data_IF_006958980957
#
_entry.id   IF_006958980957
#
_cell.length_a   1.000
_cell.length_b   1.000
_cell.length_c   1.000
_cell.angle_alpha   90.00
_cell.angle_beta   90.00
_cell.angle_gamma   90.00
#
_symmetry.space_group_name_H-M   'P 1'
#
loop_
_entity.id
_entity.type
_entity.pdbx_description
1 polymer ?
#
# COMPACT_ATOMS: atom_id res chain seq x y z
N UNK A 1 30.31 -20.03 39.28
CA UNK A 1 29.04 -19.71 38.85
C UNK A 1 29.24 -19.04 37.75
N UNK A 2 28.73 -19.86 36.60
CA UNK A 2 28.99 -19.30 35.40
C UNK A 2 27.21 -18.56 35.08
N UNK A 3 27.67 -17.33 34.87
CA UNK A 3 26.28 -16.31 34.12
C UNK A 3 26.54 -16.03 32.68
N UNK A 4 26.16 -16.67 31.93
CA UNK A 4 25.89 -16.44 30.14
C UNK A 4 25.56 -15.39 30.19
N UNK A 5 26.13 -14.57 29.78
CA UNK A 5 25.77 -13.24 28.43
C UNK A 5 25.33 -13.97 27.05
N UNK A 6 23.79 -14.07 26.83
CA UNK A 6 23.40 -13.79 25.99
C UNK A 6 23.36 -12.95 24.64
N UNK A 7 24.05 -13.10 24.01
CA UNK A 7 24.80 -11.82 22.86
C UNK A 7 22.34 -12.36 21.70
N UNK A 8 22.48 -11.41 21.65
CA UNK A 8 20.85 -11.20 20.62
C UNK A 8 21.96 -10.89 18.93
N UNK A 9 21.10 -11.63 18.27
CA UNK A 9 21.60 -12.04 16.88
C UNK A 9 21.16 -10.14 16.19
N UNK A 10 22.19 -10.39 15.24
CA UNK A 10 22.79 -9.45 14.03
C UNK A 10 20.74 -8.74 13.86
N UNK A 11 20.39 -7.42 14.24
CA UNK A 11 20.05 -6.05 13.55
C UNK A 11 20.78 -5.70 12.09
N UNK A 12 20.16 -6.12 11.55
CA UNK A 12 20.77 -5.73 9.99
C UNK A 12 20.07 -4.45 9.65
N UNK A 13 20.87 -3.46 10.15
CA UNK A 13 20.94 -1.75 10.05
C UNK A 13 20.60 -1.80 8.50
N UNK A 14 19.33 -1.32 8.20
CA UNK A 14 19.50 -0.90 6.69
C UNK A 14 20.03 0.77 6.66
N UNK A 15 20.61 0.72 6.14
CA UNK A 15 22.25 2.35 6.38
C UNK A 15 20.67 3.54 6.41
N UNK A 16 20.07 3.83 7.31
CA UNK A 16 19.64 5.59 7.41
C UNK A 16 20.30 6.87 6.68
N UNK A 17 19.81 6.92 5.68
CA UNK A 17 20.73 7.90 4.60
C UNK A 17 21.21 8.90 5.68
N UNK A 18 22.60 9.19 6.00
CA UNK A 18 23.28 10.63 6.35
C UNK A 18 22.83 11.31 5.63
N UNK A 19 22.66 13.10 5.77
CA UNK A 19 22.83 13.60 4.79
C UNK A 19 24.31 13.49 4.85
N UNK A 20 24.49 13.88 2.95
CA UNK A 20 26.24 13.88 2.74
C UNK A 20 26.63 12.65 1.88
N UNK A 21 26.02 11.36 2.26
CA UNK A 21 26.42 9.66 1.79
C UNK A 21 26.87 10.37 0.33
N UNK A 22 27.73 9.96 -0.17
CA UNK A 22 28.22 9.36 -1.68
C UNK A 22 27.01 8.87 -2.31
N UNK A 23 26.51 8.86 -3.93
CA UNK A 23 25.40 8.53 -4.29
C UNK A 23 25.84 6.81 -4.33
N UNK A 24 24.96 5.99 -4.01
CA UNK A 24 25.29 4.89 -4.43
C UNK A 24 26.07 3.83 -5.77
N UNK A 25 27.22 3.37 -5.33
CA UNK A 25 28.06 2.57 -6.41
C UNK A 25 27.05 2.09 -7.66
N UNK A 26 27.71 2.54 -8.64
CA UNK A 26 26.80 2.18 -10.02
C UNK A 26 26.13 0.37 -10.04
N UNK A 27 27.05 -0.86 -8.90
CA UNK A 27 26.47 -1.99 -8.63
C UNK A 27 25.57 -1.95 -7.86
N UNK A 28 25.95 -1.03 -7.11
CA UNK A 28 24.19 -1.13 -5.91
C UNK A 28 22.98 -0.56 -6.49
N UNK A 29 23.52 -0.17 -7.39
CA UNK A 29 22.10 0.84 -8.34
C UNK A 29 21.86 -0.66 -9.32
N UNK A 30 22.69 -1.11 -9.43
CA UNK A 30 21.58 -2.92 -10.56
C UNK A 30 21.27 -3.48 -9.41
N UNK A 31 22.01 -3.89 -8.56
CA UNK A 31 21.04 -4.79 -7.55
C UNK A 31 19.96 -4.21 -6.98
N UNK A 32 19.87 -2.95 -7.12
CA UNK A 32 18.82 -2.58 -6.63
C UNK A 32 17.67 -2.68 -7.93
N UNK A 33 18.24 -2.04 -8.29
CA UNK A 33 17.09 -1.99 -10.26
C UNK A 33 16.51 -3.72 -10.30
N UNK A 34 17.35 -4.53 -10.22
CA UNK A 34 17.03 -5.97 -10.95
C UNK A 34 16.01 -6.57 -9.45
N UNK A 35 16.41 -6.15 -7.98
CA UNK A 35 15.14 -6.38 -7.03
C UNK A 35 13.62 -6.34 -7.03
N UNK A 36 13.91 -4.60 -8.06
CA UNK A 36 12.49 -3.95 -8.06
C UNK A 36 12.19 -4.75 -9.37
N UNK A 37 12.65 -5.06 -10.04
CA UNK A 37 12.10 -5.55 -11.52
C UNK A 37 11.56 -7.08 -11.08
N UNK A 38 12.40 -7.67 -10.19
CA UNK A 38 11.73 -8.78 -9.80
C UNK A 38 10.35 -8.85 -9.05
N UNK A 39 10.03 -7.60 -8.49
CA UNK A 39 9.10 -7.59 -7.09
C UNK A 39 7.89 -7.02 -8.02
N UNK A 40 8.25 -6.15 -8.92
CA UNK A 40 7.29 -5.70 -10.27
C UNK A 40 6.77 -6.40 -11.15
N UNK A 41 7.45 -7.61 -11.41
CA UNK A 41 6.90 -8.64 -11.86
C UNK A 41 6.00 -9.92 -11.63
N UNK A 42 5.77 -9.33 -9.95
CA UNK A 42 5.00 -10.39 -9.46
C UNK A 42 3.60 -9.86 -9.42
N UNK A 43 3.37 -8.71 -10.27
CA UNK A 43 1.70 -8.11 -10.33
C UNK A 43 1.53 -8.33 -11.50
N UNK A 44 0.22 -8.95 -12.00
CA UNK A 44 -0.34 -9.03 -12.98
C UNK A 44 -0.72 -7.74 -13.77
N UNK A 45 -0.86 -6.71 -13.00
CA UNK A 45 -0.59 -5.66 -14.15
C UNK A 45 0.74 -5.77 -14.47
N UNK A 46 1.61 -5.86 -14.58
CA UNK A 46 3.02 -5.52 -15.33
C UNK A 46 3.16 -6.61 -16.95
N UNK A 47 2.28 -6.92 -16.67
CA UNK A 47 2.24 -7.45 -18.24
C UNK A 47 1.34 -6.45 -19.32
N UNK A 48 0.83 -5.25 -18.57
CA UNK A 48 0.41 -4.81 -19.82
C UNK A 48 2.01 -3.48 -20.08
N UNK A 49 3.46 -3.77 -19.83
CA UNK A 49 4.18 -3.33 -19.99
C UNK A 49 5.49 -4.24 -20.88
N UNK A 50 5.64 -3.54 -22.09
CA UNK A 50 7.09 -4.17 -22.74
C UNK A 50 8.46 -3.94 -21.46
N UNK A 51 9.24 -4.33 -21.88
CA UNK A 51 10.67 -4.38 -20.96
C UNK A 51 10.91 -2.91 -20.94
N UNK A 52 11.22 -2.13 -21.75
CA UNK A 52 11.55 -0.99 -22.07
C UNK A 52 10.93 0.07 -20.65
N UNK A 53 9.08 -0.35 -20.91
CA UNK A 53 8.17 0.82 -19.97
C UNK A 53 8.40 0.14 -18.52
N UNK A 54 8.67 -1.51 -18.25
CA UNK A 54 9.21 -1.73 -16.78
C UNK A 54 10.16 -1.74 -16.29
N UNK A 55 11.59 -1.01 -17.27
CA UNK A 55 12.78 -0.81 -17.05
C UNK A 55 12.23 1.03 -16.52
N UNK A 56 11.50 1.67 -17.33
CA UNK A 56 11.46 2.89 -16.86
C UNK A 56 10.23 3.10 -15.72
N UNK A 57 9.65 2.17 -15.56
CA UNK A 57 8.82 1.34 -13.73
C UNK A 57 10.23 1.67 -12.75
N UNK A 58 10.50 1.06 -13.20
CA UNK A 58 11.69 0.35 -12.46
C UNK A 58 12.72 1.54 -11.76
N UNK A 59 13.05 2.52 -12.59
CA UNK A 59 13.97 3.90 -12.67
C UNK A 59 12.87 4.89 -11.74
N UNK A 60 11.38 4.80 -12.53
CA UNK A 60 10.39 5.48 -11.30
C UNK A 60 10.47 5.19 -9.89
N UNK A 61 10.62 3.89 -9.30
CA UNK A 61 10.73 3.36 -8.08
C UNK A 61 11.81 4.42 -7.39
N UNK A 62 12.95 4.29 -8.06
CA UNK A 62 14.21 4.81 -7.30
C UNK A 62 14.20 5.67 -7.45
N UNK A 63 13.85 6.81 -7.83
CA UNK A 63 14.01 8.25 -8.38
C UNK A 63 12.69 9.35 -7.29
N UNK A 64 11.28 8.43 -7.41
CA UNK A 64 10.88 8.58 -6.53
C UNK A 64 10.82 7.88 -5.02
N UNK A 65 11.85 6.93 -4.63
CA UNK A 65 12.16 7.06 -3.04
C UNK A 65 13.56 7.72 -2.85
N UNK A 66 14.20 8.77 -3.34
CA UNK A 66 14.96 9.56 -3.09
C UNK A 66 13.98 10.78 -2.83
N UNK A 67 14.50 11.62 -1.67
CA UNK A 67 13.57 12.65 -1.02
C UNK A 67 13.96 14.12 -1.51
N UNK A 68 15.05 13.73 -2.37
CA UNK A 68 15.71 15.12 -3.38
C UNK A 68 14.83 15.63 -4.66
N UNK A 69 14.33 14.04 -5.05
CA UNK A 69 13.54 13.59 -6.19
C UNK A 69 12.17 13.46 -6.14
N UNK A 70 12.07 12.81 -4.87
CA UNK A 70 10.01 12.56 -4.94
C UNK A 70 9.39 14.09 -5.26
N UNK A 71 8.66 13.20 -6.18
CA UNK A 71 7.08 13.70 -6.37
C UNK A 71 6.57 14.58 -5.35
N UNK A 72 6.07 16.41 -4.99
CA UNK A 72 5.70 16.31 -3.58
C UNK A 72 4.20 15.66 -3.37
N UNK A 73 3.88 15.40 -2.43
CA UNK A 73 2.17 14.89 -2.16
C UNK A 73 0.98 15.58 -2.58
N UNK A 74 0.47 14.87 -2.89
CA UNK A 74 -1.06 15.76 -3.38
C UNK A 74 -2.07 16.28 -1.65
N UNK A 75 -2.37 17.83 -1.99
CA UNK A 75 -3.29 18.14 -0.49
C UNK A 75 -3.95 16.83 -0.32
N UNK A 76 -3.95 16.49 1.42
CA UNK A 76 -5.72 15.43 1.35
C UNK A 76 -4.77 14.40 1.40
N UNK A 77 -3.64 14.09 0.81
CA UNK A 77 -3.07 12.50 0.32
C UNK A 77 -2.21 11.91 1.17
N UNK A 78 -1.60 11.14 1.65
CA UNK A 78 -0.11 10.21 2.07
C UNK A 78 0.51 9.52 1.59
N UNK A 79 1.43 9.88 1.46
CA UNK A 79 2.49 8.98 1.02
C UNK A 79 2.97 7.53 1.83
N UNK A 80 3.22 6.50 0.92
CA UNK A 80 2.77 5.52 2.00
C UNK A 80 4.51 5.39 1.91
N UNK A 81 5.47 4.87 3.00
CA UNK A 81 6.84 4.31 2.82
C UNK A 81 6.45 3.04 2.71
N UNK A 82 8.21 2.51 2.52
CA UNK A 82 8.32 1.05 2.48
C UNK A 82 7.67 0.45 3.40
N UNK A 83 7.62 0.67 4.81
CA UNK A 83 7.03 -0.70 5.39
C UNK A 83 5.57 -0.53 5.41
N UNK A 84 4.73 0.81 5.26
CA UNK A 84 3.77 0.59 5.36
C UNK A 84 3.17 -0.20 3.88
N UNK A 85 3.80 0.12 2.76
CA UNK A 85 3.37 -0.49 1.30
C UNK A 85 4.32 -2.63 1.44
N UNK A 86 4.98 -2.80 2.54
CA UNK A 86 5.19 -4.27 2.88
C UNK A 86 4.13 -4.60 3.87
N UNK A 87 3.69 -4.12 4.86
CA UNK A 87 2.77 -4.25 5.87
C UNK A 87 1.67 -4.81 4.96
N UNK A 88 1.37 -3.43 3.99
CA UNK A 88 -0.09 -3.98 3.51
C UNK A 88 -0.33 -4.52 2.10
N UNK A 89 1.36 -5.11 2.04
CA UNK A 89 1.23 -6.42 1.27
C UNK A 89 1.24 -7.73 1.43
N UNK A 90 1.81 -7.75 3.28
CA UNK A 90 1.98 -9.17 3.87
C UNK A 90 0.71 -9.43 4.16
N UNK A 91 0.24 -8.71 4.91
CA UNK A 91 -1.33 -8.70 5.02
C UNK A 91 -2.75 -9.10 3.78
N UNK A 92 -2.46 -8.53 2.88
CA UNK A 92 -3.03 -9.36 1.43
C UNK A 92 -2.92 -10.23 0.82
N UNK A 93 -1.57 -10.99 0.49
CA UNK A 93 -1.11 -11.92 0.34
C UNK A 93 -1.44 -13.28 0.99
N UNK A 94 -2.13 -12.76 2.63
CA UNK A 94 -2.56 -14.20 3.27
C UNK A 94 -4.06 -14.28 2.36
N UNK A 95 -4.53 -13.20 2.04
CA UNK A 95 -6.08 -13.43 1.85
C UNK A 95 -7.19 -12.89 0.48
N UNK A 96 -5.68 -12.55 -0.49
CA UNK A 96 -6.38 -12.43 -1.74
C UNK A 96 -5.60 -13.04 -3.10
N UNK A 97 -6.28 -13.99 -4.14
CA UNK A 97 -5.95 -14.36 -5.60
C UNK A 97 -6.27 -12.99 -6.22
N UNK A 98 -5.46 -13.04 -7.06
CA UNK A 98 -5.32 -12.62 -8.36
C UNK A 98 -6.78 -12.70 -9.51
N UNK A 99 -7.41 -11.84 -10.07
CA UNK A 99 -8.50 -12.12 -10.73
C UNK A 99 -8.97 -11.18 -12.07
N UNK A 100 -9.55 -11.89 -12.97
CA UNK A 100 -9.63 -11.11 -14.78
C UNK A 100 -9.02 -9.74 -14.26
N UNK A 101 -9.99 -9.00 -13.48
CA UNK A 101 -9.75 -7.25 -13.63
C UNK A 101 -8.53 -7.28 -13.02
N UNK A 102 -7.36 -8.04 -12.67
CA UNK A 102 -6.22 -7.71 -12.39
C UNK A 102 -4.33 -7.59 -14.07
N UNK A 103 -5.52 -8.14 -15.12
CA UNK A 103 -5.31 -8.13 -16.32
C UNK A 103 -5.59 -7.76 -17.26
N UNK A 104 -4.35 -7.18 -18.88
CA UNK A 104 -5.53 -6.04 -19.61
C UNK A 104 -6.25 -6.80 -19.93
N UNK A 105 -7.50 -6.63 -20.73
CA UNK A 105 -8.42 -7.65 -21.60
C UNK A 105 -7.99 -7.68 -22.67
N UNK A 106 -8.87 -8.76 -23.26
CA UNK A 106 -8.55 -9.14 -24.64
C UNK A 106 -8.84 -7.56 -25.89
N UNK A 107 -8.25 -7.78 -26.95
CA UNK A 107 -8.27 -6.69 -28.04
C UNK A 107 -8.36 -5.09 -27.03
N UNK A 108 -8.17 -4.87 -25.85
CA UNK A 108 -7.53 -3.50 -25.79
C UNK A 108 -6.36 -3.30 -25.24
N UNK A 109 -5.62 -1.57 -25.90
CA UNK A 109 -4.46 -1.71 -25.71
C UNK A 109 -3.74 -1.39 -24.02
N UNK A 110 -3.17 -2.43 -23.84
CA UNK A 110 -2.70 -2.73 -22.31
C UNK A 110 -2.42 -1.35 -21.62
N UNK A 111 -1.74 -0.42 -22.53
CA UNK A 111 -1.29 0.93 -21.65
C UNK A 111 -2.57 1.46 -21.44
N UNK A 112 -3.25 1.84 -22.39
CA UNK A 112 -4.38 2.89 -21.84
C UNK A 112 -5.02 1.92 -20.63
N UNK A 113 -5.21 0.64 -20.92
CA UNK A 113 -6.37 0.26 -20.03
C UNK A 113 -5.44 0.24 -18.67
N UNK A 114 -3.89 0.14 -18.43
CA UNK A 114 -3.32 0.66 -17.07
C UNK A 114 -3.81 1.59 -16.66
N UNK A 115 -3.34 2.62 -17.94
CA UNK A 115 -3.73 4.27 -17.27
C UNK A 115 -5.23 4.36 -17.28
N UNK A 116 -6.14 3.50 -17.37
CA UNK A 116 -7.74 3.74 -16.88
C UNK A 116 -7.90 2.65 -15.92
N UNK A 117 -6.86 1.68 -15.89
CA UNK A 117 -7.38 1.09 -14.63
C UNK A 117 -7.27 1.93 -13.26
N UNK A 118 -5.53 2.49 -13.50
CA UNK A 118 -5.31 3.67 -12.30
C UNK A 118 -6.27 4.84 -11.78
N UNK A 119 -6.71 5.50 -13.00
CA UNK A 119 -7.84 6.56 -12.89
C UNK A 119 -9.43 5.90 -11.74
N UNK A 120 -9.69 4.46 -12.67
CA UNK A 120 -10.95 3.96 -11.81
C UNK A 120 -10.35 3.75 -10.19
N UNK A 121 -9.06 3.44 -10.13
CA UNK A 121 -8.80 2.87 -8.80
C UNK A 121 -8.45 4.14 -7.66
N UNK A 122 -8.11 4.81 -8.68
CA UNK A 122 -7.96 6.06 -8.27
C UNK A 122 -9.84 7.05 -7.37
N UNK A 123 -10.31 7.10 -8.28
CA UNK A 123 -11.60 7.34 -8.31
C UNK A 123 -12.49 6.75 -7.03
N UNK A 124 -12.45 5.39 -7.06
CA UNK A 124 -13.36 4.20 -6.30
C UNK A 124 -12.10 4.75 -4.25
N UNK A 125 -11.20 5.05 -4.22
CA UNK A 125 -10.96 5.07 -2.76
C UNK A 125 -11.37 6.62 -2.32
N UNK A 126 -12.44 5.54 -1.77
CA UNK A 126 -13.31 6.55 -0.81
C UNK A 126 -12.75 6.55 0.57
N UNK A 127 -12.73 8.11 1.38
CA UNK A 127 -12.16 7.79 2.43
C UNK A 127 -13.43 7.11 3.25
N UNK A 128 -14.69 6.45 3.20
CA UNK A 128 -15.76 6.28 3.87
C UNK A 128 -15.60 4.63 3.92
N UNK A 129 -14.95 3.71 3.05
CA UNK A 129 -14.33 2.33 3.00
C UNK A 129 -13.22 2.10 4.15
N UNK A 130 -14.00 1.36 4.73
CA UNK A 130 -13.53 0.44 6.07
C UNK A 130 -12.09 -0.11 5.26
N UNK A 131 -10.67 -0.16 5.55
CA UNK A 131 -9.57 -1.06 5.78
C UNK A 131 -9.88 -2.67 5.63
N UNK A 132 -10.56 -2.98 7.10
CA UNK A 132 -10.92 -4.51 7.00
C UNK A 132 -12.04 -4.78 6.20
N UNK A 133 -12.54 -4.44 5.44
CA UNK A 133 -13.59 -5.38 4.45
C UNK A 133 -12.21 -5.93 3.30
N UNK A 134 -12.73 -7.37 3.36
CA UNK A 134 -12.04 -8.20 2.37
C UNK A 134 -11.94 -7.42 1.00
N UNK A 135 -13.52 -6.86 0.08
CA UNK A 135 -13.20 -6.56 -1.01
C UNK A 135 -12.20 -4.68 -1.37
N UNK A 136 -12.04 -4.06 0.05
CA UNK A 136 -11.76 -2.89 0.04
C UNK A 136 -10.09 -3.09 0.32
N UNK A 137 -9.60 -4.27 1.11
CA UNK A 137 -8.28 -4.70 1.00
C UNK A 137 -7.48 -5.41 -0.54
N UNK A 138 -8.61 -6.08 -1.41
CA UNK A 138 -8.22 -6.63 -2.92
C UNK A 138 -7.82 -4.78 -3.91
N UNK A 139 -9.02 -4.12 -3.04
CA UNK A 139 -8.85 -2.85 -3.59
C UNK A 139 -7.73 -2.07 -3.84
N UNK A 140 -7.34 -1.90 -2.48
CA UNK A 140 -5.72 -1.18 -1.97
C UNK A 140 -4.46 -1.85 -2.61
N UNK A 141 -4.81 -3.00 -2.21
CA UNK A 141 -3.48 -3.56 -3.15
C UNK A 141 -3.56 -3.54 -4.38
N UNK A 142 -4.49 -3.71 -5.54
CA UNK A 142 -4.46 -3.41 -7.01
C UNK A 142 -3.98 -1.76 -7.01
N UNK A 143 -4.27 -0.87 -6.41
CA UNK A 143 -4.17 0.56 -6.58
C UNK A 143 -3.08 0.62 -5.89
N UNK A 144 -2.09 -0.07 -4.96
CA UNK A 144 -0.75 0.25 -4.87
C UNK A 144 0.36 -0.61 -5.77
N UNK A 145 -0.24 -1.60 -6.56
CA UNK A 145 0.15 -2.26 -7.52
C UNK A 145 0.61 -1.22 -8.95
N UNK A 146 -0.59 -0.96 -9.51
CA UNK A 146 -1.02 0.12 -10.40
C UNK A 146 -0.41 1.10 -9.88
N UNK A 147 0.06 1.76 -8.78
CA UNK A 147 0.49 3.26 -8.51
C UNK A 147 2.50 3.10 -8.28
N UNK A 148 2.51 1.58 -8.41
CA UNK A 148 3.78 1.33 -7.96
C UNK A 148 4.61 1.65 -9.68
N UNK A 149 3.55 0.72 -10.88
CA UNK A 149 4.01 0.64 -11.74
C UNK A 149 3.95 2.01 -12.75
N UNK A 150 3.00 3.31 -12.38
CA UNK A 150 2.72 4.18 -13.13
C UNK A 150 3.47 5.45 -12.75
N UNK A 151 3.09 5.43 -11.25
CA UNK A 151 3.39 6.64 -10.86
C UNK A 151 5.14 7.00 -10.01
N UNK A 152 5.81 4.89 -9.56
CA UNK A 152 6.72 5.20 -9.18
C UNK A 152 6.48 4.93 -7.25
N UNK A 153 5.38 5.51 -6.81
CA UNK A 153 5.39 5.45 -5.08
C UNK A 153 3.75 5.22 -4.82
N UNK A 154 3.20 5.03 -4.02
CA UNK A 154 2.02 5.14 -3.12
C UNK A 154 1.28 6.23 -2.86
N UNK A 155 0.40 6.56 -3.03
CA UNK A 155 -0.16 7.43 -2.40
C UNK A 155 -2.39 7.63 -1.85
N UNK A 156 -2.54 8.04 -0.99
CA UNK A 156 -3.62 7.01 -0.35
C UNK A 156 -4.25 8.51 0.36
N UNK A 157 -5.49 8.51 0.14
CA UNK A 157 -6.17 9.85 0.84
C UNK A 157 -6.05 9.66 2.28
N UNK A 158 -5.63 10.70 2.79
CA UNK A 158 -5.45 10.72 4.55
C UNK A 158 -5.79 9.89 5.26
N UNK A 159 -7.19 10.58 5.28
CA UNK A 159 -8.77 9.75 6.54
C UNK A 159 -8.31 8.06 6.25
N UNK A 160 -8.04 7.86 4.80
CA UNK A 160 -8.36 6.21 4.77
C UNK A 160 -6.83 5.41 5.52
N UNK A 161 -6.25 6.19 5.75
CA UNK A 161 -4.51 5.65 6.31
C UNK A 161 -5.12 5.91 7.50
N UNK A 162 -5.63 7.20 8.27
CA UNK A 162 -5.70 7.69 9.99
C UNK A 162 -7.19 6.72 10.07
N UNK A 163 -7.45 6.23 9.34
CA UNK A 163 -8.68 5.79 10.01
C UNK A 163 -8.63 4.95 11.41
N UNK A 164 -9.46 5.10 12.40
CA UNK A 164 -9.78 4.46 13.83
C UNK A 164 -10.79 4.31 13.78
N UNK A 165 -11.47 2.99 13.75
CA UNK A 165 -12.47 2.38 13.28
C UNK A 165 -13.46 3.18 14.98
N UNK A 166 -14.52 3.50 14.74
CA UNK A 166 -15.69 4.20 15.74
C UNK A 166 -15.82 3.36 16.81
N UNK A 167 -15.51 3.76 18.13
CA UNK A 167 -15.96 2.56 18.88
C UNK A 167 -17.11 2.17 18.89
N UNK A 168 -17.25 0.79 19.06
CA UNK A 168 -17.96 -0.22 19.05
C UNK A 168 -19.16 0.48 19.60
N UNK A 169 -20.29 0.95 19.10
CA UNK A 169 -21.84 1.70 19.81
C UNK A 169 -22.28 0.78 20.76
N UNK A 170 -22.12 0.37 21.94
CA UNK A 170 -22.88 -0.40 23.37
C UNK A 170 -24.42 0.41 22.75
N UNK A 171 -24.71 -0.49 22.00
CA UNK A 171 -26.39 -0.55 22.14
C UNK A 171 -26.59 -0.86 23.64
N UNK A 172 -26.88 0.45 23.86
CA UNK A 172 -27.63 0.22 25.21
C UNK A 172 -28.81 -0.80 25.13
N UNK A 173 -28.67 -2.16 25.61
CA UNK A 173 -30.38 -2.90 25.50
C UNK A 173 -31.01 -2.22 26.50
N UNK A 174 -31.65 -1.99 26.29
CA UNK A 174 -32.62 -0.66 27.30
C UNK A 174 -32.73 -1.79 28.58
N UNK A 175 -33.22 -0.94 29.81
CA UNK A 175 -33.50 -1.29 30.61
C UNK A 175 -35.17 -1.38 30.90
N UNK A 176 -35.71 -2.60 31.44
CA UNK A 176 -37.29 -1.90 31.30
C UNK A 176 -37.25 -1.22 32.07
N UNK A 177 -38.42 0.08 31.74
CA UNK A 177 -38.49 1.00 32.70
C UNK A 177 -39.75 0.69 33.82
N UNK A 178 -39.11 0.50 34.72
CA UNK A 178 -40.31 0.25 35.86
C UNK A 178 -41.57 1.10 35.48
N UNK A 179 -42.94 0.50 35.31
CA UNK A 179 -44.19 1.35 35.68
C UNK A 179 -44.58 1.08 36.74
N UNK A 180 -44.70 2.07 37.16
CA UNK A 180 -44.92 3.08 38.35
C UNK A 180 -46.79 2.76 39.04
N UNK A 181 -47.59 2.86 40.04
CA UNK A 181 -48.16 2.27 39.81
C UNK A 181 -49.31 3.32 39.63
N UNK A 182 -50.68 3.13 38.96
CA UNK A 182 -51.21 3.87 39.43
C UNK A 182 -53.14 3.59 40.22
N UNK A 183 -53.09 3.51 41.53
CA UNK A 183 -54.46 3.56 41.97
C UNK A 183 -55.01 5.19 42.20
N UNK A 184 -56.37 4.89 41.19
CA UNK A 184 -57.31 6.08 41.50
C UNK A 184 -58.51 5.18 40.98
N UNK A 185 -59.56 4.97 41.77
CA UNK A 185 -60.84 3.94 41.29
C UNK A 185 -61.53 3.56 42.54
#
# INVERSE_FOLDING_TARGET
MAGTKRKAPGSVDLPKARAGEAPPSPAVLAMRRERIKSNLLTFPEAAALDELQLYHAVDRVIRESTPSTATPTAQGMVRLDDKGIIATFEYANWLLSFSADDYPPAGVDPLVWLGERRRMLDGEMKPEKKRDDPDNSRFLVAKMRVDLLTKGYVELPRPYVDYTPPPPTIRARGQPKNATAMVVG
#
